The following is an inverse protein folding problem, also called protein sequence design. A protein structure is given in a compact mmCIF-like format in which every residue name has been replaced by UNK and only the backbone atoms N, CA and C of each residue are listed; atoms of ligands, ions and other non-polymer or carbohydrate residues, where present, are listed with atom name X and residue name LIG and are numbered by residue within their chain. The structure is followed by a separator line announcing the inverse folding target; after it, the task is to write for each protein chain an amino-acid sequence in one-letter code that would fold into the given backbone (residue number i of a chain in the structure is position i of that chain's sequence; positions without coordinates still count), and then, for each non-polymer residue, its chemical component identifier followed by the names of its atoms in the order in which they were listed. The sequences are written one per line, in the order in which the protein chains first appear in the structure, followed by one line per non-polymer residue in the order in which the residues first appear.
data_IF_083282683938
#
_entry.id   IF_083282683938
#
_cell.length_a   1.000
_cell.length_b   1.000
_cell.length_c   1.000
_cell.angle_alpha   90.00
_cell.angle_beta   90.00
_cell.angle_gamma   90.00
#
_symmetry.space_group_name_H-M   'P 1'
#
loop_
_entity.id
_entity.type
_entity.pdbx_description
1 polymer ?
#
# COMPACT_ATOMS: atom_id res chain seq x y z
N UNK A 1 -14.46 -4.20 18.00
CA UNK A 1 -14.06 -4.78 17.61
C UNK A 1 -13.59 -4.68 15.84
N UNK A 2 -12.14 -4.54 15.61
CA UNK A 2 -11.93 -4.47 13.97
C UNK A 2 -12.30 -6.00 13.46
N UNK A 3 -13.19 -5.79 12.38
CA UNK A 3 -13.46 -6.89 11.66
C UNK A 3 -11.96 -7.10 11.08
N UNK A 4 -11.36 -8.29 11.11
CA UNK A 4 -10.05 -8.77 10.09
C UNK A 4 -10.98 -9.43 9.14
N UNK A 5 -10.70 -9.28 8.08
CA UNK A 5 -11.24 -9.95 6.75
C UNK A 5 -10.79 -11.21 6.49
N UNK A 6 -11.87 -11.96 6.20
CA UNK A 6 -11.78 -13.59 5.99
C UNK A 6 -10.68 -13.34 4.55
N UNK A 7 -10.59 -14.55 4.53
CA UNK A 7 -9.37 -15.24 3.18
C UNK A 7 -8.71 -13.81 2.72
N UNK A 8 -7.59 -13.37 3.62
CA UNK A 8 -6.55 -12.27 3.52
C UNK A 8 -7.31 -11.20 3.18
N UNK A 9 -8.19 -11.22 3.54
CA UNK A 9 -9.19 -9.32 2.90
C UNK A 9 -9.58 -9.35 0.68
N UNK A 10 -9.77 -11.13 0.77
CA UNK A 10 -10.03 -11.47 -0.83
C UNK A 10 -11.53 -11.21 -1.32
N UNK A 11 -12.13 -10.97 -0.01
CA UNK A 11 -13.25 -10.44 -0.55
C UNK A 11 -14.11 -9.77 0.67
N UNK A 12 -13.12 -8.80 1.36
CA UNK A 12 -13.44 -7.66 1.91
C UNK A 12 -14.47 -6.74 1.16
N UNK A 13 -14.54 -6.22 -0.07
CA UNK A 13 -15.48 -5.24 -0.81
C UNK A 13 -16.88 -6.20 -1.18
N UNK A 14 -16.61 -7.31 -1.26
CA UNK A 14 -17.59 -8.02 -1.40
C UNK A 14 -18.64 -7.73 0.13
N UNK A 15 -18.40 -8.18 1.44
CA UNK A 15 -18.69 -8.07 2.61
C UNK A 15 -19.77 -7.15 2.34
N UNK A 16 -19.68 -5.61 1.68
CA UNK A 16 -20.38 -4.61 1.96
C UNK A 16 -21.66 -4.41 0.81
N UNK A 17 -21.46 -5.39 -0.26
CA UNK A 17 -22.53 -5.88 -1.29
C UNK A 17 -23.63 -6.34 -0.51
N UNK A 18 -24.65 -5.51 -1.28
CA UNK A 18 -26.43 -6.18 -0.89
C UNK A 18 -25.93 -7.62 -1.61
N UNK A 19 -27.45 -8.46 -1.56
CA UNK A 19 -27.36 -9.88 -2.00
C UNK A 19 -27.38 -9.86 -3.61
N UNK A 20 -27.98 -9.18 -4.04
CA UNK A 20 -27.85 -8.55 -5.49
C UNK A 20 -25.93 -8.25 -6.11
N UNK A 21 -25.73 -7.22 -5.09
CA UNK A 21 -24.56 -7.47 -5.95
C UNK A 21 -23.42 -8.19 -4.87
N UNK A 22 -23.56 -9.47 -4.09
CA UNK A 22 -22.96 -10.31 -4.22
C UNK A 22 -23.38 -11.45 -5.26
N UNK A 23 -24.23 -11.60 -5.49
CA UNK A 23 -24.53 -12.98 -6.73
C UNK A 23 -24.37 -12.36 -7.97
N UNK A 24 -24.16 -10.99 -8.41
CA UNK A 24 -23.42 -10.37 -9.23
C UNK A 24 -22.04 -10.58 -9.53
N UNK A 25 -21.13 -10.37 -8.24
CA UNK A 25 -19.34 -10.51 -7.83
C UNK A 25 -19.63 -12.12 -7.94
N UNK A 26 -19.71 -13.25 -7.02
CA UNK A 26 -19.60 -14.67 -7.36
C UNK A 26 -19.60 -14.47 -8.31
N UNK A 27 -20.44 -14.27 -9.44
CA UNK A 27 -20.49 -14.80 -10.97
C UNK A 27 -19.74 -14.12 -11.56
N UNK A 28 -19.42 -13.05 -11.57
CA UNK A 28 -17.99 -12.50 -12.05
C UNK A 28 -16.47 -13.20 -11.79
N UNK A 29 -16.39 -13.57 -10.72
CA UNK A 29 -15.61 -14.35 -10.19
C UNK A 29 -15.29 -15.82 -10.25
N UNK A 30 -16.29 -16.61 -10.77
CA UNK A 30 -16.67 -17.70 -10.91
C UNK A 30 -15.93 -17.69 -12.85
N UNK A 31 -16.05 -16.74 -13.31
CA UNK A 31 -16.13 -16.30 -14.81
C UNK A 31 -14.66 -16.25 -14.97
N UNK A 32 -13.94 -15.92 -14.26
CA UNK A 32 -12.10 -15.22 -14.38
C UNK A 32 -11.60 -16.26 -13.76
N UNK A 33 -12.08 -17.42 -12.87
CA UNK A 33 -11.38 -17.96 -12.18
C UNK A 33 -11.42 -19.67 -13.42
N UNK A 34 -12.44 -19.52 -13.98
CA UNK A 34 -12.72 -20.53 -15.18
C UNK A 34 -12.12 -19.98 -16.95
N UNK A 35 -11.26 -18.76 -16.61
CA UNK A 35 -10.29 -18.24 -17.72
C UNK A 35 -10.80 -17.69 -19.15
N UNK A 36 -12.77 -17.47 -18.81
CA UNK A 36 -13.46 -17.06 -19.76
C UNK A 36 -13.20 -15.45 -19.35
N UNK A 37 -12.25 -15.01 -20.58
CA UNK A 37 -11.90 -13.11 -21.36
C UNK A 37 -12.83 -13.25 -22.13
N UNK A 38 -14.28 -13.57 -22.22
CA UNK A 38 -14.71 -12.45 -23.07
C UNK A 38 -15.07 -11.19 -22.66
N UNK A 39 -15.26 -10.73 -21.06
CA UNK A 39 -15.63 -9.68 -21.32
C UNK A 39 -16.69 -9.27 -20.55
N UNK A 40 -17.33 -10.28 -20.67
CA UNK A 40 -18.96 -10.70 -20.71
C UNK A 40 -19.38 -11.26 -19.22
N UNK A 41 -19.74 -10.53 -18.59
CA UNK A 41 -20.65 -11.78 -17.42
C UNK A 41 -21.77 -12.76 -17.99
N UNK A 42 -22.30 -13.83 -17.75
CA UNK A 42 -23.62 -14.03 -18.01
C UNK A 42 -24.47 -13.51 -17.01
N UNK A 43 -25.46 -14.19 -17.63
CA UNK A 43 -26.93 -12.99 -17.38
C UNK A 43 -27.21 -13.80 -15.71
N UNK A 44 -26.95 -12.43 -15.01
CA UNK A 44 -27.18 -12.38 -13.33
C UNK A 44 -28.95 -12.01 -13.01
N UNK A 45 -29.35 -13.19 -12.45
CA UNK A 45 -30.89 -13.01 -12.04
C UNK A 45 -30.88 -11.45 -10.92
N UNK A 46 -31.75 -10.20 -11.70
CA UNK A 46 -31.87 -9.20 -11.20
C UNK A 46 -33.61 -9.35 -10.11
N UNK A 47 -33.58 -9.40 -9.16
CA UNK A 47 -34.21 -9.25 -7.76
C UNK A 47 -35.14 -7.29 -7.40
N UNK A 48 -34.06 -6.65 -7.87
CA UNK A 48 -34.60 -5.31 -7.89
C UNK A 48 -33.93 -4.42 -8.90
N UNK A 49 -35.25 -4.20 -9.51
CA UNK A 49 -34.84 -3.76 -11.66
C UNK A 49 -34.45 -1.91 -11.03
N UNK A 50 -34.47 -1.47 -9.75
CA UNK A 50 -34.27 0.25 -9.73
C UNK A 50 -33.21 0.13 -9.39
N UNK A 51 -31.78 -0.81 -8.45
CA UNK A 51 -30.82 -0.69 -7.76
C UNK A 51 -29.83 -1.80 -9.35
N UNK A 52 -30.40 -2.92 -9.90
CA UNK A 52 -29.54 -3.58 -11.22
C UNK A 52 -28.31 -3.00 -11.55
N UNK A 53 -28.30 -1.87 -11.69
CA UNK A 53 -26.66 -1.25 -13.03
C UNK A 53 -26.19 -1.04 -11.39
N UNK A 54 -26.65 -0.36 -10.77
CA UNK A 54 -25.62 0.08 -9.47
C UNK A 54 -25.24 -0.66 -8.58
N UNK A 55 -26.24 -2.02 -8.47
CA UNK A 55 -25.36 -2.86 -7.54
C UNK A 55 -24.25 -3.77 -8.89
N UNK A 56 -24.55 -4.56 -9.93
CA UNK A 56 -23.45 -4.91 -10.43
C UNK A 56 -22.53 -4.20 -10.93
N UNK A 57 -22.20 -2.45 -10.97
CA UNK A 57 -21.35 -1.50 -10.92
C UNK A 57 -20.02 -1.60 -9.63
N UNK A 58 -21.20 -1.60 -8.35
CA UNK A 58 -20.46 -2.03 -6.77
C UNK A 58 -19.97 -3.26 -7.04
N UNK A 59 -20.86 -4.41 -7.82
CA UNK A 59 -19.62 -5.96 -8.18
C UNK A 59 -18.39 -6.02 -8.27
N UNK A 60 -18.41 -5.15 -9.36
CA UNK A 60 -17.71 -4.96 -10.53
C UNK A 60 -16.19 -4.53 -10.20
N UNK A 61 -16.46 -3.28 -9.46
CA UNK A 61 -15.33 -2.53 -8.71
C UNK A 61 -15.02 -3.14 -7.48
N UNK A 62 -15.97 -3.99 -6.64
CA UNK A 62 -15.04 -5.13 -5.42
C UNK A 62 -14.35 -6.41 -6.02
N UNK A 63 -14.49 -6.70 -7.39
CA UNK A 63 -14.37 -7.81 -7.67
C UNK A 63 -12.44 -7.07 -8.23
N UNK A 64 -12.25 -6.17 -8.72
CA UNK A 64 -11.26 -5.28 -9.04
C UNK A 64 -10.49 -5.02 -7.43
N UNK A 65 -11.08 -4.26 -6.68
CA UNK A 65 -10.51 -4.23 -5.61
C UNK A 65 -10.11 -4.79 -4.54
N UNK A 66 -10.71 -6.47 -4.62
CA UNK A 66 -10.47 -7.44 -3.39
C UNK A 66 -9.37 -8.26 -4.59
N UNK A 67 -9.15 -8.15 -5.89
CA UNK A 67 -8.45 -9.42 -7.00
C UNK A 67 -7.69 -8.51 -7.46
N UNK A 68 -6.28 -8.17 -7.10
CA UNK A 68 -5.31 -7.46 -7.85
C UNK A 68 -4.47 -8.51 -9.18
N UNK A 69 -4.55 -9.76 -8.86
CA UNK A 69 -4.21 -10.69 -9.82
C UNK A 69 -5.01 -10.79 -11.26
N UNK A 70 -6.53 -9.96 -11.28
CA UNK A 70 -6.88 -9.96 -12.33
C UNK A 70 -7.07 -8.82 -13.56
N UNK A 71 -5.48 -8.03 -12.87
CA UNK A 71 -5.04 -6.70 -13.55
C UNK A 71 -5.51 -6.49 -14.83
N UNK A 72 -6.02 -7.25 -16.01
CA UNK A 72 -6.31 -7.15 -17.05
C UNK A 72 -7.59 -7.07 -16.75
N UNK A 73 -8.77 -6.52 -16.00
CA UNK A 73 -9.75 -5.58 -15.78
C UNK A 73 -9.84 -4.20 -16.30
N UNK A 74 -10.41 -4.02 -17.40
CA UNK A 74 -10.76 -2.16 -17.36
C UNK A 74 -11.36 -1.50 -16.12
N UNK A 75 -11.10 -0.45 -16.57
CA UNK A 75 -12.23 0.38 -15.32
C UNK A 75 -13.40 0.85 -15.33
N UNK A 76 -13.71 0.64 -16.92
CA UNK A 76 -15.02 1.03 -17.30
C UNK A 76 -16.28 -0.23 -17.55
N UNK A 77 -17.47 -0.42 -17.05
CA UNK A 77 -18.14 -1.47 -17.22
C UNK A 77 -19.55 -0.70 -17.91
N UNK A 78 -20.08 -1.46 -18.77
CA UNK A 78 -21.39 -1.18 -19.21
C UNK A 78 -22.83 -2.40 -18.59
N UNK A 79 -23.61 -2.07 -18.36
CA UNK A 79 -24.92 -3.14 -17.85
C UNK A 79 -26.07 -2.55 -18.74
N UNK A 80 -26.66 -4.01 -19.26
CA UNK A 80 -27.35 -4.33 -20.26
C UNK A 80 -28.83 -4.95 -19.33
N UNK A 81 -29.77 -4.36 -19.39
CA UNK A 81 -30.89 -5.46 -18.92
C UNK A 81 -31.72 -6.26 -19.94
N UNK A 82 -32.07 -7.19 -20.29
CA UNK A 82 -32.95 -8.26 -20.51
C UNK A 82 -34.14 -8.97 -19.76
N UNK A 83 -35.41 -8.08 -19.96
CA UNK A 83 -36.17 -8.70 -18.37
C UNK A 83 -36.05 -8.96 -17.65
N UNK A 84 -35.74 -10.23 -16.86
CA UNK A 84 -35.46 -10.03 -15.19
C UNK A 84 -33.70 -10.67 -15.29
N UNK A 85 -32.76 -10.21 -15.93
CA UNK A 85 -31.35 -10.68 -16.67
C UNK A 85 -30.48 -9.60 -16.36
N UNK A 86 -29.54 -9.25 -16.21
CA UNK A 86 -28.73 -7.95 -16.09
C UNK A 86 -27.24 -8.65 -16.81
N UNK A 87 -26.59 -8.20 -17.54
CA UNK A 87 -26.01 -8.57 -18.59
C UNK A 87 -24.32 -7.31 -18.33
N UNK A 88 -23.74 -7.64 -17.58
CA UNK A 88 -22.54 -6.54 -17.40
C UNK A 88 -21.59 -6.74 -18.70
N UNK A 89 -20.77 -5.66 -19.17
CA UNK A 89 -19.80 -5.64 -20.35
C UNK A 89 -18.59 -5.37 -19.73
N UNK A 90 -17.03 -5.58 -19.88
CA UNK A 90 -16.17 -4.90 -18.87
C UNK A 90 -14.92 -5.19 -20.01
N UNK A 91 -14.00 -4.56 -20.35
CA UNK A 91 -12.98 -4.51 -21.28
C UNK A 91 -11.58 -5.19 -20.55
N UNK A 92 -11.66 -6.48 -21.30
CA UNK A 92 -10.45 -6.96 -20.61
C UNK A 92 -9.11 -6.16 -22.12
N UNK A 93 -8.09 -5.70 -21.09
CA UNK A 93 -7.28 -5.04 -21.47
C UNK A 93 -5.84 -5.67 -22.45
N UNK A 94 -6.03 -6.88 -22.10
CA UNK A 94 -4.42 -7.77 -23.02
C UNK A 94 -5.16 -8.72 -23.36
N UNK A 95 -4.47 -9.33 -24.52
CA UNK A 95 -4.64 -10.76 -24.68
C UNK A 95 -4.26 -11.75 -23.81
N UNK A 96 -4.85 -12.79 -24.42
CA UNK A 96 -4.50 -14.28 -23.06
C UNK A 96 -2.76 -14.77 -23.10
N UNK A 97 -2.12 -14.45 -24.11
CA UNK A 97 -0.97 -14.73 -23.98
C UNK A 97 -0.18 -13.89 -23.07
N UNK A 98 -0.80 -12.54 -23.51
CA UNK A 98 0.06 -11.60 -22.64
C UNK A 98 -0.36 -11.54 -21.16
N UNK A 99 -1.91 -11.85 -20.62
CA UNK A 99 -2.19 -12.66 -19.70
C UNK A 99 -1.51 -13.37 -18.30
N UNK A 100 -1.37 -14.61 -19.50
CA UNK A 100 -0.49 -15.96 -19.16
C UNK A 100 1.02 -15.40 -18.35
N UNK A 101 1.77 -14.99 -19.46
CA UNK A 101 2.82 -14.48 -19.13
C UNK A 101 3.37 -13.44 -17.94
N UNK A 102 2.56 -12.39 -18.18
CA UNK A 102 2.33 -11.24 -16.72
C UNK A 102 1.91 -12.02 -15.42
N UNK A 103 0.99 -13.19 -15.43
CA UNK A 103 0.72 -14.11 -14.11
C UNK A 103 2.15 -15.17 -13.98
N UNK A 104 2.91 -15.64 -14.78
CA UNK A 104 3.89 -15.90 -14.93
C UNK A 104 4.87 -14.85 -13.70
N UNK A 105 5.27 -13.78 -14.64
CA UNK A 105 6.45 -12.89 -13.62
C UNK A 105 5.48 -12.50 -12.29
N UNK A 106 4.29 -12.38 -12.11
CA UNK A 106 3.38 -11.91 -10.94
C UNK A 106 3.81 -13.04 -9.81
N UNK A 107 4.01 -14.17 -10.21
CA UNK A 107 4.30 -15.18 -9.62
C UNK A 107 5.98 -15.40 -9.36
N UNK A 108 6.56 -15.36 -9.93
CA UNK A 108 8.05 -15.39 -9.62
C UNK A 108 8.51 -14.04 -8.93
N UNK A 109 8.28 -12.86 -9.74
CA UNK A 109 8.29 -11.65 -8.65
C UNK A 109 7.76 -11.42 -7.13
N UNK A 110 6.41 -11.94 -6.72
CA UNK A 110 6.16 -11.93 -5.48
C UNK A 110 7.27 -13.61 -4.41
N UNK A 111 7.45 -14.94 -5.17
CA UNK A 111 8.05 -15.34 -4.49
C UNK A 111 9.50 -15.09 -4.21
N UNK A 112 9.99 -13.96 -5.37
CA UNK A 112 11.38 -13.36 -4.66
C UNK A 112 11.58 -12.18 -3.59
N UNK A 113 10.07 -11.73 -3.62
CA UNK A 113 9.63 -10.26 -2.85
C UNK A 113 9.98 -11.08 -1.01
N UNK A 114 8.93 -11.92 -1.45
CA UNK A 114 8.65 -12.43 0.01
C UNK A 114 9.84 -13.90 0.47
N UNK A 115 10.57 -14.14 -0.40
CA UNK A 115 12.15 -14.96 0.31
C UNK A 115 12.59 -14.40 1.31
N UNK A 116 13.03 -15.45 2.15
CA UNK A 116 13.57 -15.19 3.34
C UNK A 116 12.22 -14.49 4.70
N UNK A 117 11.45 -14.52 4.41
CA UNK A 117 10.05 -14.11 5.07
C UNK A 117 9.28 -15.17 6.26
N UNK A 118 9.98 -16.69 5.86
CA UNK A 118 9.19 -17.42 6.81
C UNK A 118 9.98 -17.98 8.21
N UNK A 119 9.51 -17.91 9.19
CA UNK A 119 9.74 -18.08 10.94
C UNK A 119 9.98 -16.80 11.31
N UNK A 120 9.70 -15.70 10.90
CA UNK A 120 9.88 -13.96 10.98
C UNK A 120 8.04 -13.83 11.82
N UNK A 121 8.41 -13.18 12.62
CA UNK A 121 7.34 -12.46 13.15
C UNK A 121 6.51 -11.80 12.03
N UNK A 122 5.19 -11.84 12.24
CA UNK A 122 4.41 -10.73 11.32
C UNK A 122 4.88 -9.77 10.98
N UNK A 123 5.24 -8.58 11.54
CA UNK A 123 5.47 -7.32 11.50
C UNK A 123 6.94 -7.42 11.18
N UNK A 124 7.78 -8.66 11.24
CA UNK A 124 9.21 -8.50 10.43
C UNK A 124 9.25 -8.80 9.04
N UNK A 125 8.22 -9.61 8.96
CA UNK A 125 7.76 -9.99 7.09
C UNK A 125 7.44 -8.85 6.90
N UNK A 126 6.28 -7.93 7.70
CA UNK A 126 6.24 -7.11 6.67
C UNK A 126 6.84 -6.09 6.12
N UNK A 127 7.76 -5.35 7.21
CA UNK A 127 8.57 -4.41 6.94
C UNK A 127 9.72 -5.05 5.81
N UNK A 128 10.02 -6.11 5.94
CA UNK A 128 11.17 -6.64 4.93
C UNK A 128 10.39 -6.91 3.26
N UNK A 129 9.29 -6.59 3.26
CA UNK A 129 8.89 -7.15 1.84
C UNK A 129 8.24 -5.81 1.32
N UNK A 130 8.09 -4.59 2.57
CA UNK A 130 7.92 -3.16 2.22
C UNK A 130 9.28 -2.38 1.88
N UNK A 131 9.40 -2.79 2.48
CA UNK A 131 11.54 -2.41 1.87
C UNK A 131 11.93 -2.91 0.58
N UNK A 132 11.32 -4.26 0.47
CA UNK A 132 12.04 -4.77 -1.04
C UNK A 132 10.92 -4.17 -2.30
N UNK A 133 10.05 -3.94 -1.87
CA UNK A 133 9.14 -3.35 -2.52
C UNK A 133 9.20 -1.85 -3.32
N UNK A 134 9.46 -0.92 -2.19
CA UNK A 134 9.62 0.38 -2.22
C UNK A 134 11.06 0.75 -2.83
N UNK A 135 12.48 -0.03 -2.80
CA UNK A 135 13.24 -0.45 -3.12
C UNK A 135 13.34 -0.72 -4.89
N UNK A 136 12.27 -1.35 -5.27
CA UNK A 136 12.59 -1.83 -6.33
C UNK A 136 12.03 -1.02 -7.36
N UNK A 137 10.86 -0.41 -7.10
CA UNK A 137 9.95 0.15 -7.72
C UNK A 137 10.23 1.66 -7.87
N UNK A 138 9.89 2.31 -8.97
CA UNK A 138 10.64 3.70 -9.09
C UNK A 138 8.57 4.42 -9.50
N UNK A 139 8.47 5.68 -8.46
CA UNK A 139 7.42 6.03 -9.44
C UNK A 139 7.12 6.99 -10.99
N UNK A 140 6.48 6.07 -11.71
CA UNK A 140 6.13 6.99 -12.92
C UNK A 140 4.98 6.67 -13.29
N UNK A 141 4.42 7.85 -14.27
CA UNK A 141 3.17 7.84 -14.82
C UNK A 141 3.69 8.15 -16.44
N UNK A 142 3.47 7.37 -17.23
CA UNK A 142 4.03 7.44 -18.49
C UNK A 142 2.39 7.83 -19.33
N UNK A 143 1.12 8.00 -18.82
CA UNK A 143 0.04 7.61 -19.57
C UNK A 143 -0.52 6.43 -19.83
N UNK A 144 0.26 5.23 -19.43
CA UNK A 144 -0.23 4.13 -19.87
C UNK A 144 -1.37 3.40 -18.75
N UNK A 145 -2.36 2.86 -19.66
CA UNK A 145 -2.88 1.58 -17.93
C UNK A 145 -2.14 0.27 -17.54
N UNK A 146 -1.02 0.27 -17.86
CA UNK A 146 0.12 -0.85 -17.62
C UNK A 146 0.73 -0.03 -15.83
N UNK A 147 0.71 1.41 -15.71
CA UNK A 147 1.73 2.01 -14.71
C UNK A 147 0.07 1.88 -13.76
N UNK A 148 -1.27 2.11 -14.01
CA UNK A 148 -2.18 1.75 -12.90
C UNK A 148 -2.78 -0.07 -12.55
N UNK A 149 -1.76 -0.83 -12.90
CA UNK A 149 -1.99 -1.96 -12.48
C UNK A 149 -0.30 -2.48 -12.34
N UNK A 150 -0.38 -4.33 -12.36
CA UNK A 150 0.58 -4.65 -11.74
C UNK A 150 1.62 -5.05 -12.40
N UNK A 151 0.95 -4.92 -14.26
CA UNK A 151 1.80 -5.13 -15.13
C UNK A 151 3.07 -4.17 -15.18
N UNK A 152 3.26 -2.90 -15.20
CA UNK A 152 4.12 -1.74 -14.66
C UNK A 152 5.39 -2.64 -13.74
N UNK A 153 4.77 -2.82 -12.35
CA UNK A 153 5.57 -3.40 -11.15
C UNK A 153 6.51 -4.27 -11.48
N UNK A 154 5.90 -5.22 -12.37
CA UNK A 154 6.52 -6.91 -12.18
C UNK A 154 7.10 -6.84 -13.56
N UNK A 155 7.25 -5.90 -14.87
CA UNK A 155 8.20 -6.21 -16.20
C UNK A 155 9.15 -5.09 -15.78
N UNK A 156 8.53 -3.73 -15.96
CA UNK A 156 9.21 -2.50 -15.42
C UNK A 156 9.98 -2.08 -14.52
N UNK A 157 9.28 -2.47 -13.31
CA UNK A 157 9.77 -2.20 -11.66
C UNK A 157 9.25 -0.40 -11.96
N UNK A 158 8.51 -0.08 -12.09
CA UNK A 158 7.82 1.60 -12.44
C UNK A 158 6.06 1.16 -12.29
N UNK A 159 5.09 2.61 -12.08
CA UNK A 159 4.08 2.84 -12.18
C UNK A 159 3.37 3.42 -11.24
N UNK A 160 2.39 3.68 -11.05
CA UNK A 160 1.84 4.60 -9.68
C UNK A 160 0.96 4.01 -8.94
N UNK A 161 0.36 4.59 -7.56
CA UNK A 161 0.32 3.87 -6.32
C UNK A 161 -0.96 2.71 -6.82
N UNK A 162 -1.60 2.44 -7.67
CA UNK A 162 -2.28 1.57 -8.31
C UNK A 162 -1.40 0.39 -8.33
N UNK A 163 -0.32 0.57 -9.18
CA UNK A 163 0.69 -0.65 -9.19
C UNK A 163 1.37 -0.76 -8.20
N UNK A 164 1.98 -0.27 -7.61
CA UNK A 164 2.35 -0.25 -6.05
C UNK A 164 1.41 -1.22 -5.13
N UNK A 165 0.24 -0.77 -5.13
CA UNK A 165 -1.09 -1.64 -4.16
C UNK A 165 -1.19 -2.69 -4.62
N UNK A 166 -1.10 -3.09 -5.83
CA UNK A 166 -1.20 -4.61 -6.77
C UNK A 166 -0.48 -5.34 -6.03
N UNK A 167 1.38 -4.93 -6.30
CA UNK A 167 2.04 -5.94 -5.66
C UNK A 167 2.48 -6.40 -4.27
N UNK A 168 2.04 -4.70 -3.77
CA UNK A 168 2.17 -4.78 -2.45
C UNK A 168 1.27 -6.08 -1.61
N UNK A 169 -0.34 -5.42 -2.11
CA UNK A 169 -1.42 -6.90 -1.71
C UNK A 169 -0.85 -7.96 -1.94
N UNK A 170 -0.48 -8.90 -2.84
CA UNK A 170 -0.34 -9.63 -3.26
C UNK A 170 0.85 -10.63 -2.37
N UNK A 171 1.53 -9.14 -2.11
CA UNK A 171 2.85 -10.65 -1.33
C UNK A 171 2.59 -10.33 0.01
N UNK A 172 1.45 -9.10 0.12
CA UNK A 172 1.06 -9.31 1.97
C UNK A 172 0.09 -10.98 2.14
N UNK A 173 -0.81 -10.99 1.13
CA UNK A 173 -1.58 -12.16 1.60
C UNK A 173 -0.41 -13.21 0.80
N UNK A 174 0.39 -13.42 0.49
CA UNK A 174 1.35 -14.44 0.20
C UNK A 174 1.98 -14.98 1.53
N UNK A 175 2.29 -13.87 2.66
CA UNK A 175 3.29 -14.33 3.86
C UNK A 175 2.00 -14.17 5.05
N UNK A 176 0.77 -14.03 4.52
CA UNK A 176 -0.24 -14.40 5.36
C UNK A 176 -1.04 -13.28 6.50
N UNK A 177 -0.85 -11.69 5.34
CA UNK A 177 -0.83 -10.91 5.88
C UNK A 177 -2.16 -10.31 5.50
N UNK A 178 -3.57 -10.28 6.19
CA UNK A 178 -4.89 -9.82 5.87
C UNK A 178 -4.42 -8.18 4.96
N UNK A 179 -5.07 -7.87 3.70
CA UNK A 179 -4.56 -6.61 3.98
C UNK A 179 -5.43 -6.22 2.43
N UNK A 180 -5.94 -4.92 2.49
CA UNK A 180 -7.11 -4.13 1.70
C UNK A 180 -6.42 -2.77 1.05
N UNK A 181 -7.03 -2.98 0.01
CA UNK A 181 -6.72 -1.15 -1.27
C UNK A 181 -7.52 0.00 -0.39
N UNK A 182 -7.24 0.87 -0.07
CA UNK A 182 -8.54 1.85 0.09
C UNK A 182 -7.93 2.66 -0.57
N UNK A 183 -8.75 4.30 -0.99
CA UNK A 183 -8.71 5.43 -1.50
C UNK A 183 -8.91 6.56 -0.41
N UNK A 184 -8.39 7.61 -1.38
CA UNK A 184 -8.55 8.81 -0.76
C UNK A 184 -7.64 9.75 -1.63
N UNK A 185 -7.62 11.26 -0.86
CA UNK A 185 -6.97 12.17 -1.57
C UNK A 185 -5.65 12.45 -1.03
N UNK A 186 -4.92 12.95 -1.53
CA UNK A 186 -3.47 13.66 -0.96
C UNK A 186 -3.17 15.09 -1.50
N UNK A 187 -2.88 15.80 -0.14
CA UNK A 187 -1.95 17.25 -0.52
C UNK A 187 -1.20 17.99 -1.80
N UNK A 188 -0.66 17.04 -2.63
CA UNK A 188 -0.01 16.86 -3.47
C UNK A 188 -0.29 16.70 -5.17
N UNK A 189 -1.13 15.23 -4.49
CA UNK A 189 -1.25 14.10 -6.00
C UNK A 189 -2.84 14.10 -6.19
N UNK A 190 -3.98 14.89 -5.58
CA UNK A 190 -5.00 14.67 -5.74
C UNK A 190 -5.79 13.25 -5.75
N UNK A 191 -6.36 12.50 -6.02
CA UNK A 191 -6.88 10.83 -5.90
C UNK A 191 -5.29 10.03 -5.61
N UNK A 192 -5.97 9.18 -4.48
CA UNK A 192 -4.65 8.38 -4.38
C UNK A 192 -5.55 6.65 -3.73
N UNK A 193 -4.18 6.04 -3.69
CA UNK A 193 -4.82 4.65 -3.32
C UNK A 193 -3.65 4.79 -2.58
N UNK A 194 -4.00 3.38 -1.18
CA UNK A 194 -3.15 2.87 -0.62
C UNK A 194 -3.52 1.38 0.04
N UNK A 195 -2.55 0.90 0.81
CA UNK A 195 -3.07 -0.27 1.60
C UNK A 195 -3.27 -0.50 2.91
N UNK A 196 -4.79 -1.24 3.49
CA UNK A 196 -4.75 -0.90 4.97
C UNK A 196 -4.64 -2.36 5.34
N UNK A 197 -3.62 -2.82 6.28
CA UNK A 197 -2.77 -4.40 6.62
C UNK A 197 -3.44 -4.99 8.14
N UNK A 198 -3.38 -5.55 8.13
CA UNK A 198 -3.76 -6.40 9.78
C UNK A 198 -2.42 -6.65 10.23
N UNK A 199 -2.32 -6.32 11.45
CA UNK A 199 -0.88 -6.58 11.64
C UNK A 199 -1.23 -7.26 13.58
N UNK A 200 -0.87 -8.47 13.66
CA UNK A 200 -2.07 -9.15 14.78
C UNK A 200 -3.54 -8.84 14.98
N UNK A 201 -4.25 -8.83 14.07
CA UNK A 201 -5.59 -7.89 14.16
C UNK A 201 -6.08 -6.85 14.09
N UNK A 202 -4.92 -6.23 14.18
CA UNK A 202 -4.86 -4.70 14.23
C UNK A 202 -4.64 -3.54 12.65
N UNK A 203 -6.02 -3.20 12.47
CA UNK A 203 -5.58 -2.71 11.22
C UNK A 203 -4.38 -1.07 10.98
N UNK A 204 -4.01 -0.95 9.98
CA UNK A 204 -2.81 0.29 10.01
C UNK A 204 -2.54 0.89 8.19
N UNK A 205 -2.59 1.73 8.65
CA UNK A 205 -2.14 2.17 7.37
C UNK A 205 -0.71 1.96 6.47
N UNK A 206 -0.56 1.35 5.06
CA UNK A 206 0.60 1.25 4.40
C UNK A 206 0.55 1.96 2.83
N UNK A 207 1.11 3.30 3.05
CA UNK A 207 1.63 3.82 1.87
C UNK A 207 3.62 3.73 1.10
N UNK A 208 3.05 2.47 0.15
CA UNK A 208 4.68 2.31 0.08
C UNK A 208 4.72 3.04 -1.61
N UNK A 209 3.90 3.54 -1.74
CA UNK A 209 3.66 4.56 -2.67
C UNK A 209 5.00 6.01 -2.22
N UNK A 210 4.51 6.71 -1.11
CA UNK A 210 5.00 7.83 -0.54
C UNK A 210 6.36 7.44 0.43
N UNK A 211 6.92 5.87 0.55
CA UNK A 211 8.00 5.55 1.34
C UNK A 211 9.19 5.12 0.27
N UNK A 212 9.17 6.39 -1.28
CA UNK A 212 10.19 5.39 -1.98
C UNK A 212 11.83 5.83 -1.22
N UNK A 213 12.56 5.53 -1.60
CA UNK A 213 14.05 5.32 -1.24
C UNK A 213 14.36 7.00 -1.15
N UNK A 214 15.65 7.52 -0.08
CA UNK A 214 15.78 8.32 -0.20
C UNK A 214 17.27 8.58 -1.27
N UNK A 215 16.84 9.18 -2.54
CA UNK A 215 18.01 9.51 -3.55
C UNK A 215 19.66 9.06 -2.83
N UNK A 216 19.49 10.40 -1.86
CA UNK A 216 21.35 10.45 -1.41
C UNK A 216 21.67 9.06 -1.05
N UNK A 217 20.99 8.71 0.38
CA UNK A 217 20.66 7.96 1.16
C UNK A 217 20.78 6.07 0.52
N UNK A 218 19.87 5.89 -0.58
CA UNK A 218 19.40 4.67 -1.12
C UNK A 218 18.77 3.71 -0.01
N UNK A 219 17.65 4.62 1.07
CA UNK A 219 17.17 3.54 2.08
C UNK A 219 15.98 4.11 1.94
N UNK A 220 14.86 3.68 2.51
CA UNK A 220 13.44 3.71 2.78
C UNK A 220 13.53 4.22 3.83
N UNK A 221 12.46 5.34 3.99
CA UNK A 221 12.06 6.08 4.77
C UNK A 221 10.96 5.57 6.16
N UNK A 222 10.07 4.76 5.62
CA UNK A 222 9.34 3.99 6.25
C UNK A 222 8.35 5.07 7.05
N UNK A 223 8.31 6.09 6.50
CA UNK A 223 7.31 7.27 6.89
C UNK A 223 5.62 6.86 7.25
N UNK A 224 5.51 6.44 6.05
CA UNK A 224 4.19 5.85 5.86
C UNK A 224 3.80 4.01 5.96
N UNK A 225 4.45 3.35 7.07
CA UNK A 225 4.78 2.17 7.33
C UNK A 225 4.13 2.32 8.88
N UNK A 226 3.02 1.74 9.07
CA UNK A 226 1.67 1.60 9.98
C UNK A 226 1.54 2.18 10.49
N UNK A 227 0.91 3.27 9.91
CA UNK A 227 0.11 4.62 10.61
C UNK A 227 -1.38 4.21 10.97
N UNK A 228 -1.80 5.17 12.19
CA UNK A 228 -2.80 5.25 12.54
C UNK A 228 -4.11 6.34 11.65
N UNK A 229 -5.31 6.27 11.20
CA UNK A 229 -5.84 7.30 10.58
C UNK A 229 -5.87 8.27 11.29
N UNK A 230 -5.44 8.86 12.63
CA UNK A 230 -4.84 10.49 12.82
C UNK A 230 -3.81 10.84 12.35
N UNK A 231 -2.53 9.58 12.25
CA UNK A 231 -1.12 10.24 11.54
C UNK A 231 -1.00 9.92 10.17
N UNK A 232 -1.77 9.48 9.66
CA UNK A 232 -1.97 9.45 7.95
C UNK A 232 -2.76 10.98 7.20
N UNK A 233 -4.15 11.50 8.31
CA UNK A 233 -4.42 12.31 7.98
C UNK A 233 -4.12 13.79 8.12
N UNK A 234 -2.80 13.39 8.38
CA UNK A 234 -1.83 15.13 7.99
C UNK A 234 -1.81 15.28 6.13
N UNK A 235 -1.59 14.70 5.31
CA UNK A 235 -1.40 14.74 4.34
C UNK A 235 -2.29 13.70 3.01
N UNK A 236 -2.98 12.81 4.10
CA UNK A 236 -4.05 11.91 2.96
C UNK A 236 -5.05 12.05 3.83
N UNK A 237 -6.23 12.19 3.18
CA UNK A 237 -7.81 12.58 3.43
C UNK A 237 -8.76 12.12 2.67
N UNK A 238 -10.11 12.19 2.98
CA UNK A 238 -11.24 11.86 2.23
C UNK A 238 -11.37 10.13 1.99
N UNK A 239 -10.86 9.68 2.97
CA UNK A 239 -10.52 7.98 2.93
C UNK A 239 -11.66 7.80 3.73
N UNK A 240 -12.66 8.50 4.70
CA UNK A 240 -13.54 7.89 5.56
C UNK A 240 -14.73 7.22 5.00
N UNK A 241 -15.49 6.17 5.14
CA UNK A 241 -16.87 5.74 5.15
C UNK A 241 -16.75 4.01 6.05
N UNK A 242 -17.56 3.47 5.89
CA UNK A 242 -17.80 2.15 6.04
C UNK A 242 -16.95 0.59 6.03
N UNK A 243 -16.46 1.63 4.73
CA UNK A 243 -15.66 0.31 4.05
C UNK A 243 -14.34 0.41 4.41
N UNK A 244 -13.92 1.54 4.87
CA UNK A 244 -12.23 2.14 5.92
C UNK A 244 -12.26 1.51 6.73
N UNK A 245 -11.51 0.60 7.16
CA UNK A 245 -11.44 -0.21 8.91
C UNK A 245 -10.77 0.89 9.52
N UNK A 246 -10.89 0.55 10.97
CA UNK A 246 -10.60 1.75 11.76
C UNK A 246 -9.38 1.60 12.36
N UNK A 247 -8.20 2.34 11.35
CA UNK A 247 -6.76 1.99 12.12
C UNK A 247 -6.67 2.98 13.37
N UNK A 248 -6.95 2.80 14.62
CA UNK A 248 -6.61 3.32 15.46
C UNK A 248 -5.64 3.32 16.40
N UNK A 249 -4.68 1.78 16.25
CA UNK A 249 -3.50 1.57 16.61
C UNK A 249 -2.22 2.69 16.29
N UNK A 250 -1.24 2.97 17.02
CA UNK A 250 0.09 3.32 16.32
C UNK A 250 1.06 2.59 17.25
N UNK A 251 0.84 1.25 17.78
CA UNK A 251 1.87 0.37 18.15
C UNK A 251 3.01 -0.34 17.49
N UNK A 252 2.03 -0.67 15.73
CA UNK A 252 3.14 -0.82 15.23
C UNK A 252 3.68 0.24 14.53
N UNK A 253 3.53 1.20 14.46
CA UNK A 253 4.26 2.24 13.64
C UNK A 253 5.73 1.54 13.38
N UNK A 254 6.72 1.71 12.28
CA UNK A 254 7.40 1.77 12.29
C UNK A 254 9.01 2.06 13.49
N UNK A 255 8.55 3.63 13.33
CA UNK A 255 9.72 4.42 14.26
C UNK A 255 9.63 3.76 15.84
N UNK A 256 7.85 4.16 16.06
CA UNK A 256 8.15 3.12 17.71
C UNK A 256 8.21 1.80 17.72
N UNK A 257 7.89 0.74 16.83
CA UNK A 257 8.47 -0.65 17.07
C UNK A 257 9.71 -0.79 16.96
N UNK A 258 10.31 -0.37 16.28
CA UNK A 258 12.06 0.06 16.31
C UNK A 258 12.18 0.63 17.34
N UNK A 259 11.98 1.17 18.37
CA UNK A 259 12.44 2.06 19.22
C UNK A 259 13.31 3.65 18.70
N UNK A 260 12.85 4.11 17.77
CA UNK A 260 12.98 4.99 17.11
C UNK A 260 13.27 6.39 17.09
N UNK A 261 11.69 6.49 18.00
CA UNK A 261 11.05 7.85 18.25
C UNK A 261 12.04 8.29 19.55
N UNK A 262 11.80 10.09 19.59
CA UNK A 262 13.07 10.63 20.09
C UNK A 262 12.24 11.89 20.81
N UNK A 263 12.14 12.11 21.77
CA UNK A 263 11.71 13.25 22.38
C UNK A 263 11.78 14.04 23.17
N UNK A 264 13.42 14.20 23.08
CA UNK A 264 14.14 15.67 23.61
C UNK A 264 15.25 15.64 23.25
N UNK A 265 16.02 16.86 23.16
CA UNK A 265 17.26 16.99 22.46
C UNK A 265 18.33 16.35 23.12
N UNK A 266 18.41 16.02 24.67
CA UNK A 266 19.43 15.42 25.02
C UNK A 266 19.16 13.72 24.44
N UNK A 267 18.19 13.10 24.48
CA UNK A 267 17.79 11.55 23.83
C UNK A 267 18.28 12.00 22.54
N UNK A 268 18.22 12.99 21.69
CA UNK A 268 18.78 13.01 20.25
C UNK A 268 19.97 13.02 20.10
N UNK A 269 21.20 13.53 20.89
CA UNK A 269 22.75 13.73 21.55
C UNK A 269 23.00 12.09 21.29
N UNK A 270 22.48 11.55 22.45
CA UNK A 270 22.64 10.56 22.92
C UNK A 270 22.61 9.27 21.51
N UNK A 271 21.05 9.34 21.02
CA UNK A 271 21.13 8.50 19.99
C UNK A 271 21.80 9.05 19.06
N UNK A 272 22.36 10.01 18.50
CA UNK A 272 23.59 10.24 17.61
C UNK A 272 24.31 9.70 17.75
N UNK A 273 25.18 10.25 19.04
CA UNK A 273 26.56 9.56 19.84
C UNK A 273 26.69 7.82 19.80
N UNK A 274 25.69 7.16 20.10
CA UNK A 274 25.34 5.49 19.63
C UNK A 274 25.60 4.85 18.59
N UNK A 275 24.86 5.32 17.51
CA UNK A 275 23.95 5.19 16.47
C UNK A 275 24.98 5.70 15.18
N UNK A 276 25.52 6.81 15.02
CA UNK A 276 26.54 7.49 14.16
C UNK A 276 27.62 6.99 14.13
N UNK A 277 28.52 5.45 13.81
CA UNK A 277 29.42 5.25 14.41
C UNK A 277 30.48 5.97 13.68
N UNK A 278 32.05 5.61 14.12
CA UNK A 278 32.84 5.95 12.97
C UNK A 278 33.34 5.08 11.37
N UNK A 279 31.86 4.84 11.18
CA UNK A 279 32.21 4.31 9.81
C UNK A 279 32.38 5.50 8.72
N UNK A 280 33.20 4.63 7.44
CA UNK A 280 32.88 6.16 6.65
C UNK A 280 31.56 6.99 6.21
N UNK A 281 30.29 6.31 6.41
CA UNK A 281 29.01 6.82 6.28
C UNK A 281 28.37 6.05 7.24
N UNK A 282 27.78 6.81 8.00
CA UNK A 282 26.54 6.46 9.23
C UNK A 282 25.32 7.00 9.06
N UNK A 283 24.32 6.13 9.01
CA UNK A 283 22.98 6.60 9.08
C UNK A 283 22.03 6.44 10.14
N UNK A 284 21.25 7.23 10.65
CA UNK A 284 20.36 7.30 11.69
C UNK A 284 18.82 8.07 11.08
N UNK A 285 18.15 7.26 11.21
CA UNK A 285 16.62 7.40 11.06
C UNK A 285 15.55 7.67 12.07
N UNK A 286 15.03 8.73 12.52
CA UNK A 286 14.03 8.39 13.90
C UNK A 286 12.99 9.44 13.50
N UNK A 287 11.84 9.00 14.76
CA UNK A 287 11.29 9.95 14.37
C UNK A 287 11.01 11.39 15.31
N UNK A 288 10.96 12.32 15.61
CA UNK A 288 11.52 13.49 16.23
C UNK A 288 10.71 14.59 16.45
N UNK A 289 10.11 14.92 17.60
CA UNK A 289 8.91 15.96 17.67
C UNK A 289 9.92 17.19 17.76
N UNK A 290 10.35 18.46 17.06
CA UNK A 290 10.90 18.92 17.76
C UNK A 290 10.51 20.38 18.49
N UNK A 291 10.91 20.60 19.45
CA UNK A 291 10.32 21.72 20.28
C UNK A 291 10.27 23.52 19.39
N UNK A 292 11.01 23.58 18.86
CA UNK A 292 10.61 25.13 17.83
C UNK A 292 9.94 24.66 16.22
N UNK A 293 9.46 23.48 15.92
CA UNK A 293 8.67 23.17 14.36
C UNK A 293 10.07 23.44 13.87
N UNK A 294 11.13 23.15 13.95
CA UNK A 294 12.37 23.35 13.02
C UNK A 294 13.35 22.36 13.55
N UNK A 295 13.01 20.57 12.70
CA UNK A 295 13.66 19.52 12.86
C UNK A 295 14.92 19.89 12.98
N UNK A 296 15.38 20.28 11.63
CA UNK A 296 16.82 20.45 10.95
C UNK A 296 17.67 21.33 11.51
N UNK A 297 16.80 23.02 12.37
CA UNK A 297 17.81 23.35 13.10
C UNK A 297 18.52 22.50 13.99
N UNK A 298 17.21 21.99 15.11
CA UNK A 298 17.87 20.94 16.57
C UNK A 298 18.52 20.39 16.14
N UNK A 299 18.50 19.55 14.93
CA UNK A 299 19.20 18.77 14.61
C UNK A 299 20.92 19.03 14.30
N UNK A 300 20.76 20.21 13.69
CA UNK A 300 22.34 20.69 13.59
C UNK A 300 22.75 21.07 14.87
N UNK A 301 22.28 21.98 15.57
CA UNK A 301 22.31 22.20 16.99
C UNK A 301 22.92 20.72 18.24
N UNK A 302 22.00 19.90 17.55
CA UNK A 302 22.45 18.65 18.39
C UNK A 302 23.55 17.94 18.30
N UNK A 303 24.17 18.00 17.02
CA UNK A 303 25.16 17.45 16.13
C UNK A 303 26.63 18.13 16.78
N UNK A 304 26.23 19.68 16.71
CA UNK A 304 27.21 20.53 17.14
C UNK A 304 27.56 20.40 18.97
N UNK A 305 26.41 19.91 19.90
CA UNK A 305 26.64 19.64 21.02
C UNK A 305 27.61 17.98 21.49
N UNK A 306 27.41 17.03 20.37
CA UNK A 306 27.50 15.95 20.04
C UNK A 306 28.99 15.70 20.03
N UNK A 307 29.63 14.71 20.06
CA UNK A 307 31.34 14.14 20.19
C UNK A 307 31.46 13.77 18.86
N UNK A 308 30.52 14.05 18.25
CA UNK A 308 30.67 13.31 16.51
C UNK A 308 31.63 14.85 15.89
N UNK A 309 32.06 13.74 14.80
CA UNK A 309 32.97 15.18 13.91
C UNK A 309 32.91 14.41 12.47
N UNK A 310 33.45 15.45 11.23
CA UNK A 310 32.62 15.20 10.30
C UNK A 310 31.57 15.97 9.94
N UNK A 311 30.56 15.09 9.02
CA UNK A 311 29.64 16.67 8.21
C UNK A 311 28.43 15.78 8.37
N UNK A 312 27.01 15.97 8.36
CA UNK A 312 25.98 15.63 8.19
C UNK A 312 25.05 15.92 7.21
N UNK A 313 24.14 15.46 6.87
CA UNK A 313 23.03 15.73 5.76
C UNK A 313 21.97 15.58 6.21
N UNK A 314 21.38 16.12 6.39
CA UNK A 314 19.40 16.09 7.25
C UNK A 314 19.03 16.33 6.56
N UNK A 315 17.52 14.86 5.97
CA UNK A 315 16.36 15.14 5.85
C UNK A 315 15.72 14.91 6.34
N UNK A 316 14.26 15.28 6.13
CA UNK A 316 13.13 15.58 6.97
C UNK A 316 11.87 15.72 6.18
N UNK A 317 10.99 14.36 7.03
CA UNK A 317 9.27 14.69 6.75
C UNK A 317 8.70 15.32 7.59
N UNK A 318 8.48 16.54 7.44
CA UNK A 318 8.01 17.64 8.65
C UNK A 318 6.86 16.89 9.04
N UNK A 319 5.81 16.73 8.05
CA UNK A 319 4.18 15.91 8.46
C UNK A 319 4.33 15.38 9.44
N UNK A 320 5.12 13.87 9.58
CA UNK A 320 5.15 13.27 10.35
C UNK A 320 6.39 13.39 11.54
N UNK A 321 6.92 14.20 11.80
CA UNK A 321 8.27 14.30 12.71
C UNK A 321 9.26 13.35 12.11
N UNK A 322 9.76 13.02 11.07
CA UNK A 322 10.69 12.12 10.89
C UNK A 322 12.06 12.56 10.10
N UNK A 323 12.65 12.59 10.66
CA UNK A 323 14.44 12.74 10.48
C UNK A 323 14.80 11.77 9.89
N UNK A 324 15.89 11.71 8.84
CA UNK A 324 16.95 10.72 8.15
C UNK A 324 18.12 11.76 8.61
N UNK A 325 19.10 11.30 9.15
CA UNK A 325 20.38 11.87 9.23
C UNK A 325 21.68 10.85 8.80
N UNK A 326 22.52 11.43 7.78
CA UNK A 326 23.19 10.65 7.19
C UNK A 326 25.02 11.49 7.51
N UNK A 327 25.64 10.42 8.09
CA UNK A 327 27.54 11.22 8.28
C UNK A 327 27.98 10.77 7.85
N UNK A 328 29.04 11.76 7.44
CA UNK A 328 29.78 11.74 6.55
C UNK A 328 31.09 12.05 7.29
N UNK A 329 32.76 10.70 6.76
CA UNK A 329 33.46 11.35 8.00
C UNK A 329 34.38 12.76 6.97
#
# INVERSE_FOLDING_TARGET
MSHVPGKLGAEYYRSFLNRQGRDCYDHILEQLNKKDYSGVSSSVAIRDISSAASDCFAAYKAVRDDHPEFFFLGFQSEFTRIGHKGILRYPILYSEDIIERVQYQVRKSVCQLVRGTAGLPVIEREILVYERIAKKLSYNNHGDVRDHNIVGPVLYNDGVCEGYNALLMLCFRRIGIPCVKVYGKTKTDGWHCWTVAWINGEPVHCDVTWDSPDEEAGIVWFNYLNLSAKQISVNHYEFSGKEVPACVSERFNYHRYKGLSVNSTAELIDRMEQDLTASAQSLLHLNYCPKQNDPMSEVKSAFKKSRLFGSISIHTCADLNNVLIVRKL
#
